data_IF_948634569820
#
_entry.id   IF_948634569820
#
_cell.length_a   1.000
_cell.length_b   1.000
_cell.length_c   1.000
_cell.angle_alpha   90.00
_cell.angle_beta   90.00
_cell.angle_gamma   90.00
#
_symmetry.space_group_name_H-M   'P 1'
#
loop_
_entity.id
_entity.type
_entity.pdbx_description
1 polymer ?
#
# COMPACT_ATOMS: atom_id res chain seq x y z
N UNK A 1 -8.48 48.09 -35.84
CA UNK A 1 -8.62 47.98 -34.14
C UNK A 1 -9.88 46.97 -33.52
N UNK A 2 -10.87 46.67 -34.57
CA UNK A 2 -11.70 45.53 -34.07
C UNK A 2 -10.68 43.95 -34.02
N UNK A 3 -9.98 43.51 -34.59
CA UNK A 3 -9.24 42.48 -34.36
C UNK A 3 -7.96 42.81 -33.14
N UNK A 4 -7.32 43.48 -32.97
CA UNK A 4 -6.44 43.75 -31.73
C UNK A 4 -7.11 43.94 -30.64
N UNK A 5 -8.27 43.91 -30.81
CA UNK A 5 -9.44 44.23 -29.36
C UNK A 5 -9.62 42.89 -29.00
N UNK A 6 -9.92 42.28 -30.21
CA UNK A 6 -10.58 40.78 -30.24
C UNK A 6 -8.93 39.93 -29.55
N UNK A 7 -7.51 39.69 -29.80
CA UNK A 7 -6.42 39.44 -29.75
C UNK A 7 -6.65 39.24 -28.35
N UNK A 8 -6.74 41.06 -27.56
CA UNK A 8 -6.36 41.06 -26.15
C UNK A 8 -7.24 40.46 -25.27
N UNK A 9 -8.69 40.40 -25.83
CA UNK A 9 -9.60 39.39 -25.06
C UNK A 9 -9.35 37.96 -24.98
N UNK A 10 -8.65 37.57 -26.36
CA UNK A 10 -8.64 36.09 -26.26
C UNK A 10 -6.87 35.96 -25.71
N UNK A 11 -6.23 36.69 -25.11
CA UNK A 11 -5.00 36.59 -24.57
C UNK A 11 -5.19 36.79 -23.12
N UNK A 12 -6.40 37.59 -22.72
CA UNK A 12 -7.17 37.77 -21.35
C UNK A 12 -7.34 36.65 -20.64
N UNK A 13 -8.69 36.31 -21.65
CA UNK A 13 -9.31 35.11 -21.16
C UNK A 13 -8.04 33.79 -21.39
N UNK A 14 -7.26 33.66 -22.25
CA UNK A 14 -6.10 32.32 -21.45
C UNK A 14 -5.45 32.33 -20.36
N UNK A 15 -5.24 33.82 -20.06
CA UNK A 15 -4.38 33.86 -18.97
C UNK A 15 -4.89 33.76 -17.54
N UNK A 16 -6.42 33.59 -17.48
CA UNK A 16 -7.45 33.46 -16.54
C UNK A 16 -7.34 32.19 -16.34
N UNK A 17 -7.92 31.36 -17.69
CA UNK A 17 -8.25 29.83 -17.76
C UNK A 17 -7.25 29.07 -17.06
N UNK A 18 -5.70 29.34 -17.72
CA UNK A 18 -4.87 28.79 -17.01
C UNK A 18 -4.43 28.78 -15.59
N UNK A 19 -5.12 30.34 -14.79
CA UNK A 19 -4.98 29.92 -13.60
C UNK A 19 -6.07 29.44 -12.26
N UNK A 20 -7.10 29.18 -13.70
CA UNK A 20 -8.28 28.21 -13.04
C UNK A 20 -7.79 26.90 -12.59
N UNK A 21 -7.27 26.43 -13.22
CA UNK A 21 -6.57 25.42 -12.96
C UNK A 21 -6.03 24.67 -11.43
N UNK A 22 -6.48 24.50 -10.42
CA UNK A 22 -6.69 24.69 -8.80
C UNK A 22 -5.43 23.19 -8.35
N UNK A 23 -5.39 22.64 -9.54
CA UNK A 23 -4.95 21.23 -8.59
C UNK A 23 -3.54 21.30 -9.56
N UNK A 24 -2.33 20.90 -8.63
CA UNK A 24 -0.86 21.09 -8.62
C UNK A 24 -0.69 19.80 -10.00
N UNK A 25 0.35 19.48 -10.65
CA UNK A 25 0.18 18.58 -11.33
C UNK A 25 0.93 17.67 -10.71
N UNK A 26 0.18 16.34 -10.57
CA UNK A 26 0.35 14.95 -9.72
C UNK A 26 1.96 14.58 -10.26
N UNK A 27 2.81 14.59 -9.65
CA UNK A 27 3.98 13.57 -9.75
C UNK A 27 3.87 12.75 -9.31
N UNK A 28 3.48 11.46 -10.03
CA UNK A 28 2.81 9.97 -9.45
C UNK A 28 4.33 8.92 -9.10
N UNK A 29 5.48 9.64 -9.54
CA UNK A 29 6.79 9.33 -9.13
C UNK A 29 7.00 9.32 -7.38
N UNK A 30 6.88 11.13 -7.32
CA UNK A 30 7.08 10.76 -6.16
C UNK A 30 6.16 10.32 -5.10
N UNK A 31 4.98 10.38 -5.30
CA UNK A 31 3.77 9.67 -4.64
C UNK A 31 3.98 8.18 -4.21
N UNK A 32 4.44 7.73 -5.26
CA UNK A 32 4.94 6.23 -5.28
C UNK A 32 6.05 5.72 -4.51
N UNK A 33 6.91 6.51 -4.41
CA UNK A 33 8.18 6.54 -3.39
C UNK A 33 7.68 7.18 -1.98
N UNK A 34 6.78 7.89 -2.01
CA UNK A 34 6.66 8.14 -0.80
C UNK A 34 5.55 6.47 -0.23
N UNK A 35 4.56 6.09 -0.80
CA UNK A 35 3.98 5.00 -0.50
C UNK A 35 4.78 4.29 -0.47
N UNK A 36 6.24 3.76 -0.87
CA UNK A 36 7.16 2.70 -0.66
C UNK A 36 7.87 2.49 0.63
N UNK A 37 8.01 4.42 1.13
CA UNK A 37 8.86 3.82 2.21
C UNK A 37 7.86 4.02 3.69
N UNK A 38 6.67 4.25 3.38
CA UNK A 38 5.02 4.26 4.41
C UNK A 38 4.78 2.77 4.85
N UNK A 39 5.09 1.67 3.15
CA UNK A 39 4.86 0.47 3.56
C UNK A 39 6.36 -0.11 4.24
N UNK A 40 7.33 0.53 3.96
CA UNK A 40 8.42 -0.14 4.39
C UNK A 40 8.41 -0.37 5.89
N UNK A 41 8.30 0.93 6.56
CA UNK A 41 8.01 1.31 8.19
C UNK A 41 6.25 0.64 8.23
N UNK A 42 5.62 0.14 7.86
CA UNK A 42 4.05 0.04 8.42
C UNK A 42 4.86 -1.91 8.66
N UNK A 43 5.49 -2.42 7.38
CA UNK A 43 5.65 -3.69 7.59
C UNK A 43 6.58 -4.10 9.14
N UNK A 44 7.77 -3.30 9.16
CA UNK A 44 8.85 -3.03 10.08
C UNK A 44 7.84 -3.18 11.58
N UNK A 45 7.16 -2.04 11.52
CA UNK A 45 6.30 -2.11 12.66
C UNK A 45 5.13 -2.91 13.03
N UNK A 46 4.53 -3.47 11.84
CA UNK A 46 4.09 -4.90 12.11
C UNK A 46 5.14 -5.96 12.72
N UNK A 47 6.19 -6.42 11.92
CA UNK A 47 6.55 -7.49 12.39
C UNK A 47 8.08 -7.10 14.07
N UNK A 48 7.33 -5.59 14.63
CA UNK A 48 8.23 -5.48 15.62
C UNK A 48 9.47 -5.44 15.32
N UNK A 49 10.12 -5.11 13.85
CA UNK A 49 11.93 -4.96 13.97
C UNK A 49 12.22 -3.77 13.62
N UNK A 50 13.25 -3.40 14.42
CA UNK A 50 13.93 -1.80 14.34
C UNK A 50 14.61 -1.80 13.10
N UNK A 51 14.65 -2.73 12.17
CA UNK A 51 15.47 -2.67 11.10
C UNK A 51 15.45 -3.75 10.42
N UNK A 52 15.39 -3.89 9.13
CA UNK A 52 15.47 -5.24 8.17
C UNK A 52 15.96 -6.38 8.58
N UNK A 53 16.42 -7.55 8.79
CA UNK A 53 17.07 -9.04 9.13
C UNK A 53 18.44 -8.44 7.77
N UNK A 54 19.50 -9.29 8.29
CA UNK A 54 20.44 -9.38 7.50
C UNK A 54 20.35 -10.63 6.91
N UNK A 55 20.50 -10.77 5.70
CA UNK A 55 19.82 -11.79 4.98
C UNK A 55 20.76 -13.43 5.24
N UNK A 56 19.82 -14.21 5.53
CA UNK A 56 20.37 -15.48 5.96
C UNK A 56 21.66 -16.02 4.53
N UNK A 57 23.16 -16.06 5.33
CA UNK A 57 24.18 -16.08 4.62
C UNK A 57 23.92 -17.88 4.03
N UNK A 58 22.81 -18.83 3.93
CA UNK A 58 22.85 -19.96 3.88
C UNK A 58 21.29 -20.00 2.43
N UNK A 59 21.61 -18.92 1.86
CA UNK A 59 21.08 -18.96 0.51
C UNK A 59 19.76 -19.00 0.46
N UNK A 60 19.88 -18.18 -0.88
CA UNK A 60 18.29 -17.67 -1.86
C UNK A 60 17.92 -19.63 -2.78
N UNK A 61 18.90 -20.28 -2.54
CA UNK A 61 19.28 -21.54 -3.51
C UNK A 61 18.29 -22.59 -2.72
N UNK A 62 17.73 -22.94 -0.74
CA UNK A 62 16.83 -23.41 0.04
C UNK A 62 15.70 -24.18 -0.67
N UNK A 63 15.37 -24.82 -1.27
CA UNK A 63 13.77 -25.13 -1.11
C UNK A 63 13.20 -25.06 0.28
N UNK A 64 12.10 -24.39 0.23
CA UNK A 64 11.12 -24.11 0.95
C UNK A 64 10.28 -25.10 1.61
N UNK A 65 10.71 -25.61 2.90
CA UNK A 65 9.83 -26.83 3.35
C UNK A 65 8.64 -27.01 2.99
N UNK A 66 8.29 -27.86 2.26
CA UNK A 66 6.49 -28.30 1.81
C UNK A 66 6.10 -28.06 3.17
N UNK A 67 5.94 -28.17 4.75
CA UNK A 67 5.10 -27.66 5.52
C UNK A 67 4.59 -26.50 5.89
N UNK A 68 5.91 -25.43 5.56
CA UNK A 68 5.96 -24.11 5.38
C UNK A 68 4.68 -23.66 4.11
N UNK A 69 5.04 -24.31 2.75
CA UNK A 69 4.36 -24.19 1.33
C UNK A 69 2.66 -24.51 2.00
N UNK A 70 2.45 -25.12 2.65
CA UNK A 70 1.30 -25.87 2.83
C UNK A 70 0.54 -24.81 3.62
N UNK A 71 0.97 -24.29 5.26
CA UNK A 71 0.67 -23.34 6.10
C UNK A 71 0.28 -21.83 4.95
N UNK A 72 1.25 -21.51 4.39
CA UNK A 72 1.28 -20.18 3.55
C UNK A 72 -0.30 -20.19 2.47
N UNK A 73 0.14 -21.74 1.81
CA UNK A 73 -1.53 -21.57 0.89
C UNK A 73 -2.59 -21.68 1.58
N UNK A 74 -3.12 -22.10 2.65
CA UNK A 74 -3.65 -22.59 3.50
C UNK A 74 -4.45 -21.33 3.76
N UNK A 75 -3.46 -20.22 4.16
CA UNK A 75 -3.94 -19.18 5.68
C UNK A 75 -4.10 -17.81 3.91
N UNK A 76 -3.39 -18.12 2.69
CA UNK A 76 -3.78 -17.21 1.26
C UNK A 76 -5.30 -17.46 1.65
N UNK A 77 -5.61 -19.19 1.20
CA UNK A 77 -7.27 -19.61 0.83
C UNK A 77 -8.13 -18.83 1.52
N UNK A 78 -7.37 -18.92 3.17
CA UNK A 78 -8.73 -18.68 4.42
C UNK A 78 -8.56 -17.16 4.32
N UNK A 79 -7.73 -16.52 3.83
CA UNK A 79 -7.66 -14.52 3.59
C UNK A 79 -8.27 -14.06 2.30
N UNK A 80 -8.35 -15.18 1.60
CA UNK A 80 -9.26 -15.37 0.22
C UNK A 80 -10.70 -14.99 0.44
N UNK A 81 -11.36 -15.80 0.98
CA UNK A 81 -12.65 -16.68 1.69
C UNK A 81 -13.21 -15.33 2.92
N UNK A 82 -12.61 -14.74 3.60
CA UNK A 82 -12.37 -13.52 4.36
C UNK A 82 -12.80 -12.41 3.90
N UNK A 83 -12.00 -12.05 3.11
CA UNK A 83 -12.44 -10.75 1.98
C UNK A 83 -13.51 -10.67 1.71
N UNK A 84 -14.17 -11.79 1.08
CA UNK A 84 -15.20 -11.74 0.42
C UNK A 84 -16.47 -11.21 1.63
N UNK A 85 -16.72 -11.71 2.90
CA UNK A 85 -17.30 -11.17 4.00
C UNK A 85 -16.90 -9.61 4.45
N UNK A 86 -16.97 -8.65 4.24
CA UNK A 86 -16.71 -7.22 4.62
C UNK A 86 -17.29 -7.42 6.19
N UNK A 87 -16.24 -7.47 6.99
CA UNK A 87 -16.65 -7.18 8.51
C UNK A 87 -16.62 -5.39 8.54
N UNK A 88 -17.66 -4.97 8.80
CA UNK A 88 -17.78 -3.64 8.68
C UNK A 88 -18.08 -3.16 10.16
N UNK A 89 -17.97 -4.00 11.02
CA UNK A 89 -17.76 -3.33 12.47
C UNK A 89 -16.78 -4.19 13.15
N UNK A 90 -15.69 -3.29 13.27
CA UNK A 90 -14.69 -3.58 13.89
C UNK A 90 -14.01 -2.97 15.42
N UNK A 91 -14.43 -3.31 16.58
CA UNK A 91 -13.88 -2.07 17.69
C UNK A 91 -12.71 -1.42 17.41
N UNK A 92 -12.61 -0.25 17.93
CA UNK A 92 -10.96 0.14 18.42
C UNK A 92 -9.91 -0.84 18.81
N UNK A 93 -10.61 -1.42 20.01
CA UNK A 93 -9.78 -2.48 20.34
C UNK A 93 -9.01 -3.56 20.22
N UNK A 94 -10.17 -3.81 19.08
CA UNK A 94 -9.98 -4.79 18.28
C UNK A 94 -8.67 -4.96 17.29
N UNK A 95 -8.97 -3.43 16.69
CA UNK A 95 -7.97 -3.01 15.67
C UNK A 95 -6.67 -2.67 16.33
N UNK A 96 -6.64 -2.67 17.56
CA UNK A 96 -5.15 -2.64 18.62
C UNK A 96 -4.75 -3.54 17.91
N UNK A 97 -5.37 -4.34 18.66
CA UNK A 97 -4.64 -6.05 18.57
C UNK A 97 -4.68 -6.52 17.74
N UNK A 98 -5.39 -6.32 16.29
CA UNK A 98 -4.63 -6.91 14.91
C UNK A 98 -3.75 -6.11 14.07
N UNK A 99 -3.26 -5.19 15.09
CA UNK A 99 -2.13 -4.47 13.85
C UNK A 99 -1.08 -4.88 13.94
N UNK A 100 -0.93 -5.93 14.48
CA UNK A 100 0.63 -6.49 14.51
C UNK A 100 0.49 -7.75 13.86
N UNK A 101 1.46 -8.40 13.58
CA UNK A 101 1.78 -9.60 12.97
C UNK A 101 1.67 -10.98 13.98
N UNK A 102 0.58 -11.77 13.71
CA UNK A 102 0.68 -12.95 14.13
C UNK A 102 1.32 -14.31 13.79
N UNK A 103 1.89 -15.12 15.03
CA UNK A 103 2.54 -15.86 13.96
C UNK A 103 1.52 -17.10 13.58
N UNK A 104 1.64 -17.44 12.63
CA UNK A 104 1.08 -18.55 12.45
C UNK A 104 0.89 -20.10 12.74
N UNK A 105 0.17 -21.36 13.23
CA UNK A 105 0.49 -22.27 13.65
C UNK A 105 -0.64 -23.25 12.80
N UNK A 106 -0.34 -24.40 12.41
CA UNK A 106 -1.23 -25.51 11.71
C UNK A 106 -1.46 -26.74 12.81
N UNK A 107 -2.56 -26.94 13.13
CA UNK A 107 -2.77 -28.28 14.32
C UNK A 107 -3.24 -28.92 13.33
N UNK A 108 -2.70 -30.19 13.10
CA UNK A 108 -3.48 -31.35 12.09
C UNK A 108 -4.18 -32.01 13.06
N UNK A 109 -6.00 -32.22 13.04
CA UNK A 109 -6.69 -33.23 14.26
C UNK A 109 -6.73 -35.02 13.29
N UNK A 110 -6.30 -35.45 14.36
CA UNK A 110 -5.59 -37.00 14.40
C UNK A 110 -7.00 -37.46 14.37
#
# INVERSE_FOLDING_TARGET
>A
MKLALLMLMVVYMVGNVSSMSTCKTLDLEMVKKKRIEAIRSQILSKLRMPKEPEPDQTGDDEEIPVPLLSLYNSTKEILTEQQSEVQTDISTEQEEEEYFAKVLHKFNMT
#
